data_IF_992322165161
#
_entry.id   IF_992322165161
#
_cell.length_a   1.000
_cell.length_b   1.000
_cell.length_c   1.000
_cell.angle_alpha   90.00
_cell.angle_beta   90.00
_cell.angle_gamma   90.00
#
_symmetry.space_group_name_H-M   'P 1'
#
loop_
_entity.id
_entity.type
_entity.pdbx_description
1 polymer ?
#
# COMPACT_ATOMS: atom_id res chain seq x y z
N UNK A 1 13.60 22.34 15.03
CA UNK A 1 14.00 22.58 14.17
C UNK A 1 15.58 22.84 13.55
N UNK A 2 16.21 21.80 13.12
CA UNK A 2 17.49 22.04 12.46
C UNK A 2 17.46 22.20 10.99
N UNK A 3 17.97 23.15 9.88
CA UNK A 3 17.80 22.98 8.78
C UNK A 3 18.83 21.80 7.87
N UNK A 4 18.17 20.98 7.30
CA UNK A 4 19.29 20.31 6.46
C UNK A 4 20.57 20.34 6.49
N UNK A 5 21.46 19.97 6.58
CA UNK A 5 22.82 20.14 6.08
C UNK A 5 23.55 19.14 5.06
N UNK A 6 22.64 18.14 4.69
CA UNK A 6 23.18 17.11 4.04
C UNK A 6 22.37 17.56 2.79
N UNK A 7 22.43 18.80 1.94
CA UNK A 7 21.38 18.86 0.82
C UNK A 7 22.60 18.68 -0.39
N UNK A 8 22.56 17.88 -1.40
CA UNK A 8 23.53 17.55 -2.82
C UNK A 8 23.28 18.05 -3.74
N UNK A 9 21.85 18.48 -4.16
CA UNK A 9 21.28 18.99 -5.42
C UNK A 9 20.24 20.46 -5.19
N UNK A 10 20.41 21.23 -5.56
CA UNK A 10 18.74 22.15 -5.41
C UNK A 10 17.33 21.34 -4.77
N UNK A 11 17.11 22.16 -4.28
CA UNK A 11 15.73 21.60 -3.58
C UNK A 11 14.79 22.36 -3.45
N UNK A 12 13.48 21.45 -3.50
CA UNK A 12 12.08 21.75 -3.03
C UNK A 12 11.39 21.64 -2.33
N UNK A 13 10.96 22.20 -0.92
CA UNK A 13 10.21 21.63 -0.20
C UNK A 13 8.76 21.88 -0.24
N UNK A 14 8.18 20.62 -0.62
CA UNK A 14 6.40 20.12 -0.71
C UNK A 14 6.05 20.03 0.41
N UNK A 15 5.73 20.99 0.49
CA UNK A 15 3.98 20.74 1.98
C UNK A 15 3.52 19.51 1.52
N UNK A 16 3.24 18.77 1.91
CA UNK A 16 2.41 17.35 1.71
C UNK A 16 1.07 17.76 1.38
N UNK A 17 0.36 16.96 0.87
CA UNK A 17 -1.04 17.48 0.13
C UNK A 17 -1.11 16.19 -0.40
N UNK A 18 -2.98 15.91 -0.49
CA UNK A 18 -3.44 15.07 -1.19
C UNK A 18 -2.88 14.59 -2.50
N UNK A 19 -2.47 15.64 -3.44
CA UNK A 19 -1.66 15.26 -4.69
C UNK A 19 -0.74 13.96 -4.68
N UNK A 20 0.13 13.79 -3.43
CA UNK A 20 1.33 12.75 -3.22
C UNK A 20 0.63 11.24 -3.04
N UNK A 21 -1.34 11.66 -2.72
CA UNK A 21 -1.30 10.05 -2.44
C UNK A 21 -2.97 9.62 -3.42
N UNK A 22 -3.53 10.87 -3.75
CA UNK A 22 -4.86 10.34 -4.39
C UNK A 22 -4.31 10.09 -6.24
N UNK A 23 -3.43 10.71 -6.23
CA UNK A 23 -2.58 10.64 -8.19
C UNK A 23 -1.56 9.71 -8.13
N UNK A 24 -1.02 9.51 -7.13
CA UNK A 24 0.43 8.82 -7.25
C UNK A 24 1.38 9.72 -8.39
N UNK A 25 1.33 11.24 -7.49
CA UNK A 25 2.53 12.18 -8.38
C UNK A 25 1.88 13.56 -7.99
N UNK A 26 3.14 14.29 -8.15
CA UNK A 26 2.83 15.65 -7.96
C UNK A 26 2.91 16.56 -8.92
N UNK A 27 2.81 17.93 -8.87
CA UNK A 27 2.69 19.23 -10.23
C UNK A 27 3.93 19.93 -9.41
N UNK A 28 5.08 20.26 -10.58
CA UNK A 28 6.49 20.62 -9.98
C UNK A 28 6.40 22.07 -10.20
N UNK A 29 6.15 22.83 -9.25
CA UNK A 29 6.41 24.06 -9.44
C UNK A 29 7.46 24.88 -10.83
N UNK A 30 7.14 26.04 -11.36
CA UNK A 30 8.09 26.73 -12.69
C UNK A 30 8.87 26.38 -12.27
N UNK A 31 9.46 27.34 -10.54
CA UNK A 31 10.47 27.71 -10.35
C UNK A 31 11.56 26.46 -9.76
N UNK A 32 11.23 25.50 -9.68
CA UNK A 32 11.78 24.13 -9.63
C UNK A 32 12.08 23.77 -10.64
N UNK A 33 11.37 23.65 -11.92
CA UNK A 33 11.19 23.32 -13.30
C UNK A 33 12.20 24.06 -13.60
N UNK A 34 12.05 25.43 -13.60
CA UNK A 34 13.78 25.96 -14.17
C UNK A 34 15.26 25.69 -13.96
N UNK A 35 14.89 25.31 -12.40
CA UNK A 35 15.93 24.87 -11.23
C UNK A 35 17.06 24.08 -11.47
N UNK A 36 15.64 23.50 -11.98
CA UNK A 36 16.17 21.70 -12.16
C UNK A 36 16.55 21.55 -13.83
N UNK A 37 16.23 22.70 -14.78
CA UNK A 37 16.25 22.03 -15.57
C UNK A 37 15.54 21.30 -16.55
N UNK A 38 14.25 21.07 -16.21
CA UNK A 38 13.43 20.03 -16.82
C UNK A 38 12.98 20.27 -18.25
N UNK A 39 13.26 21.48 -18.48
CA UNK A 39 12.34 21.38 -19.91
C UNK A 39 13.25 20.98 -20.90
N UNK A 40 14.68 21.14 -20.76
CA UNK A 40 15.71 20.79 -21.74
C UNK A 40 15.73 19.24 -21.72
N UNK A 41 14.98 18.38 -20.74
CA UNK A 41 15.33 16.87 -20.76
C UNK A 41 13.53 16.17 -21.27
N UNK A 42 12.80 17.26 -20.74
CA UNK A 42 11.10 16.43 -20.51
C UNK A 42 10.15 17.32 -21.53
N UNK A 43 10.42 18.56 -22.01
CA UNK A 43 9.66 19.18 -23.00
C UNK A 43 9.01 18.23 -23.78
N UNK A 44 9.43 17.27 -24.24
CA UNK A 44 8.16 16.65 -25.19
C UNK A 44 7.72 15.55 -24.87
N UNK A 45 7.82 14.83 -23.52
CA UNK A 45 7.55 13.95 -22.87
C UNK A 45 6.34 14.07 -22.32
N UNK A 46 5.02 13.82 -23.10
CA UNK A 46 3.63 13.70 -22.70
C UNK A 46 2.96 12.67 -22.35
N UNK A 47 3.79 11.57 -21.31
CA UNK A 47 2.88 10.20 -21.65
C UNK A 47 4.51 9.56 -19.93
N UNK A 48 3.72 8.93 -19.69
CA UNK A 48 4.51 7.93 -18.49
C UNK A 48 4.57 6.69 -19.42
N UNK A 49 4.22 6.39 -20.53
CA UNK A 49 4.79 5.16 -21.66
C UNK A 49 5.49 5.23 -22.20
N UNK A 50 5.92 6.68 -22.20
CA UNK A 50 7.13 7.18 -22.71
C UNK A 50 8.80 7.08 -22.23
N UNK A 51 9.41 6.60 -22.76
CA UNK A 51 10.73 5.93 -22.14
C UNK A 51 11.43 6.99 -21.95
N UNK A 52 11.59 8.26 -22.13
CA UNK A 52 12.24 9.48 -22.48
C UNK A 52 11.84 10.18 -20.67
N UNK A 53 10.02 9.70 -20.49
CA UNK A 53 9.69 10.36 -19.03
C UNK A 53 10.64 9.02 -18.09
N UNK A 54 11.35 8.20 -18.20
CA UNK A 54 11.27 7.30 -16.55
C UNK A 54 12.42 8.13 -15.74
N UNK A 55 12.51 8.12 -14.98
CA UNK A 55 13.11 8.45 -13.84
C UNK A 55 13.14 7.45 -12.46
N UNK A 56 13.98 7.32 -11.83
CA UNK A 56 14.37 6.82 -10.31
C UNK A 56 14.09 8.16 -9.07
N UNK A 57 13.34 7.12 -8.25
CA UNK A 57 13.51 7.95 -6.42
C UNK A 57 13.85 7.61 -5.72
N UNK A 58 14.82 7.92 -4.82
CA UNK A 58 15.16 7.51 -3.90
C UNK A 58 14.26 7.69 -2.53
N UNK A 59 13.75 6.94 -1.77
CA UNK A 59 13.22 7.32 -0.55
C UNK A 59 13.68 6.24 0.61
N UNK A 60 14.27 6.70 1.84
CA UNK A 60 14.58 5.77 2.89
C UNK A 60 15.48 4.79 2.34
N UNK A 61 16.57 5.24 1.38
CA UNK A 61 17.74 4.47 0.80
C UNK A 61 16.64 2.89 0.10
N UNK A 62 15.70 3.26 -0.35
CA UNK A 62 14.89 2.34 -1.66
C UNK A 62 14.94 3.05 -2.58
N UNK A 63 14.66 2.54 -3.99
CA UNK A 63 14.55 2.99 -5.42
C UNK A 63 13.15 2.52 -5.84
N UNK A 64 13.14 3.53 -6.16
CA UNK A 64 11.31 3.32 -6.69
C UNK A 64 10.91 3.90 -8.18
N UNK A 65 10.27 3.56 -8.79
CA UNK A 65 9.94 3.69 -9.99
C UNK A 65 9.18 4.91 -10.40
N UNK A 66 9.88 5.73 -11.35
CA UNK A 66 8.94 7.52 -11.45
C UNK A 66 9.02 7.65 -12.94
N UNK A 67 8.10 8.93 -12.97
CA UNK A 67 7.61 9.22 -14.47
C UNK A 67 7.83 10.99 -14.30
N UNK A 68 8.33 11.90 -15.47
CA UNK A 68 8.37 12.99 -16.22
C UNK A 68 7.70 13.46 -16.78
N UNK A 69 6.67 13.93 -16.88
CA UNK A 69 5.74 14.67 -18.10
C UNK A 69 5.46 15.98 -18.20
N UNK A 70 5.53 16.40 -18.97
CA UNK A 70 5.18 17.51 -19.40
C UNK A 70 3.62 17.86 -20.10
N UNK A 71 3.12 18.59 -19.95
CA UNK A 71 1.15 19.16 -19.97
C UNK A 71 1.82 20.51 -20.80
N UNK A 72 1.29 20.85 -21.99
CA UNK A 72 1.39 21.74 -22.85
C UNK A 72 0.11 22.64 -23.66
N UNK A 73 -1.17 21.39 -23.23
CA UNK A 73 -2.44 21.49 -23.67
C UNK A 73 -2.99 23.13 -22.86
N UNK A 74 -3.02 24.19 -23.88
CA UNK A 74 -4.61 25.15 -22.97
C UNK A 74 -3.29 26.15 -22.11
N UNK A 75 -1.52 26.17 -21.73
CA UNK A 75 -1.33 26.63 -21.30
C UNK A 75 0.16 27.52 -21.74
N UNK A 76 0.57 28.58 -20.85
CA UNK A 76 1.45 29.69 -21.57
C UNK A 76 2.91 29.19 -21.58
N UNK A 77 3.21 28.24 -19.90
CA UNK A 77 4.37 27.54 -20.01
C UNK A 77 3.71 26.30 -19.73
N UNK A 78 4.63 25.06 -20.28
CA UNK A 78 4.34 23.41 -19.95
C UNK A 78 4.14 23.04 -18.04
N UNK A 79 3.55 22.74 -17.98
CA UNK A 79 3.54 22.13 -16.42
C UNK A 79 3.69 20.68 -16.19
N UNK A 80 4.69 20.39 -15.69
CA UNK A 80 5.80 19.57 -15.45
C UNK A 80 5.23 18.32 -13.88
N UNK A 81 4.79 16.89 -14.09
CA UNK A 81 4.74 16.05 -13.46
C UNK A 81 5.37 15.37 -12.92
N UNK A 82 5.55 15.04 -11.78
CA UNK A 82 6.21 13.66 -10.91
C UNK A 82 5.12 12.88 -10.96
N UNK A 83 5.68 11.37 -11.63
CA UNK A 83 4.88 10.25 -11.02
C UNK A 83 5.43 9.13 -10.24
N UNK A 84 5.02 8.64 -9.67
CA UNK A 84 5.64 7.36 -8.81
C UNK A 84 4.55 6.32 -8.86
N UNK A 85 5.11 5.07 -8.64
CA UNK A 85 4.36 3.51 -8.45
C UNK A 85 3.97 3.82 -7.11
N UNK A 86 2.78 2.77 -6.99
CA UNK A 86 1.62 2.50 -5.85
C UNK A 86 2.61 1.81 -4.40
N UNK A 87 4.04 1.72 -4.87
CA UNK A 87 4.81 1.15 -3.53
C UNK A 87 5.18 2.55 -2.90
N UNK A 88 5.78 3.19 -3.59
CA UNK A 88 6.16 4.53 -2.98
C UNK A 88 5.38 5.11 -2.74
N UNK A 89 3.73 5.14 -3.40
CA UNK A 89 2.57 6.42 -2.29
C UNK A 89 2.25 5.34 -1.09
N UNK A 90 2.09 3.71 -1.04
CA UNK A 90 2.07 3.50 0.44
C UNK A 90 3.37 4.29 1.18
N UNK A 91 4.45 4.01 1.09
CA UNK A 91 5.73 4.49 1.85
C UNK A 91 5.17 5.75 2.19
N UNK A 92 4.83 6.95 1.33
CA UNK A 92 4.71 8.49 1.85
C UNK A 92 2.92 8.17 2.27
N UNK A 93 2.37 7.63 2.67
CA UNK A 93 1.31 7.51 3.41
C UNK A 93 1.66 6.95 4.61
N UNK A 94 2.64 6.09 5.08
CA UNK A 94 3.08 5.66 6.03
C UNK A 94 4.06 6.99 6.86
N UNK A 95 4.22 7.47 6.10
CA UNK A 95 5.58 8.42 6.09
C UNK A 95 4.76 9.56 6.94
N UNK A 96 4.11 10.10 6.22
CA UNK A 96 3.28 11.19 6.66
C UNK A 96 1.64 11.11 6.52
N UNK A 97 1.46 10.50 7.82
CA UNK A 97 0.10 9.78 8.04
C UNK A 97 -0.75 11.18 8.26
N UNK A 98 -0.30 11.92 8.89
CA UNK A 98 -1.50 12.81 9.65
C UNK A 98 -1.81 13.85 7.96
N UNK A 99 -1.40 13.99 6.88
CA UNK A 99 -1.71 14.76 5.75
C UNK A 99 -2.77 13.53 4.85
N UNK A 100 -1.82 12.53 4.74
CA UNK A 100 -3.06 11.07 4.16
C UNK A 100 -4.49 10.97 5.08
N UNK A 101 -4.61 11.16 6.32
CA UNK A 101 -6.10 10.69 6.87
C UNK A 101 -6.49 12.06 6.79
N UNK A 102 -5.90 13.40 6.71
CA UNK A 102 -6.34 14.96 6.68
C UNK A 102 -7.08 14.19 4.82
N UNK A 103 -6.17 13.62 4.25
CA UNK A 103 -6.73 13.69 2.51
C UNK A 103 -7.86 13.01 2.52
N UNK A 104 -7.79 11.89 3.55
CA UNK A 104 -9.32 10.42 3.59
C UNK A 104 -10.40 11.43 4.01
N UNK A 105 -10.33 12.05 5.33
CA UNK A 105 -11.19 13.22 5.39
C UNK A 105 -11.94 13.96 4.87
N UNK A 106 -10.89 14.93 3.89
CA UNK A 106 -11.49 15.29 2.17
C UNK A 106 -12.02 14.83 1.71
N UNK A 107 -11.69 13.57 1.52
CA UNK A 107 -12.82 12.60 -0.20
C UNK A 107 -13.81 11.90 0.88
N UNK A 108 -14.11 11.99 2.16
CA UNK A 108 -15.31 11.28 3.02
C UNK A 108 -16.07 12.87 3.10
N UNK A 109 -15.73 14.11 3.36
CA UNK A 109 -16.60 14.67 3.73
C UNK A 109 -17.30 15.13 2.34
N UNK A 110 -18.35 15.97 3.08
CA UNK A 110 -18.89 17.09 1.77
C UNK A 110 -18.42 18.56 1.84
N UNK A 111 -17.46 18.86 3.07
CA UNK A 111 -16.82 20.26 3.03
C UNK A 111 -15.98 20.26 2.02
N UNK A 112 -15.52 21.82 1.57
CA UNK A 112 -14.69 22.24 0.49
C UNK A 112 -13.36 21.53 1.33
N UNK A 113 -12.04 21.84 0.49
CA UNK A 113 -10.50 21.16 1.27
C UNK A 113 -10.23 22.57 2.02
N UNK A 114 -10.55 23.96 1.73
CA UNK A 114 -10.08 24.84 2.37
C UNK A 114 -10.15 24.99 3.83
N UNK A 115 -11.82 24.14 3.84
CA UNK A 115 -12.73 24.31 5.16
C UNK A 115 -11.71 23.08 6.02
N UNK A 116 -10.93 22.22 5.61
CA UNK A 116 -10.69 21.33 6.27
C UNK A 116 -8.84 20.98 6.78
N UNK A 117 -8.35 22.15 5.73
CA UNK A 117 -6.83 22.24 6.28
C UNK A 117 -7.09 23.73 7.23
N UNK A 118 -8.11 24.67 7.32
CA UNK A 118 -8.20 25.41 8.81
C UNK A 118 -8.87 24.53 9.84
N UNK A 119 -9.21 23.48 9.95
CA UNK A 119 -9.89 22.38 10.73
C UNK A 119 -8.85 21.50 11.44
N UNK A 120 -8.10 21.31 10.35
CA UNK A 120 -6.83 20.56 10.28
C UNK A 120 -5.70 20.49 9.77
N UNK A 121 -4.69 21.58 10.49
CA UNK A 121 -3.59 22.24 10.47
C UNK A 121 -2.28 21.02 10.43
N UNK A 122 -2.34 20.43 9.59
CA UNK A 122 -1.32 19.26 9.44
C UNK A 122 -0.28 19.64 8.35
N UNK A 123 0.99 20.40 8.92
CA UNK A 123 2.42 20.89 8.49
C UNK A 123 3.23 20.08 8.06
N UNK A 124 2.94 19.28 7.43
CA UNK A 124 3.76 17.82 7.08
C UNK A 124 4.98 18.83 5.59
N UNK A 125 5.73 18.22 5.46
CA UNK A 125 6.77 18.86 4.21
C UNK A 125 7.81 17.34 3.55
N UNK A 126 7.90 17.13 2.75
CA UNK A 126 9.01 16.33 1.54
C UNK A 126 9.98 17.14 0.87
N UNK A 127 10.92 17.00 1.35
CA UNK A 127 12.25 17.49 0.82
C UNK A 127 12.75 17.17 -1.01
N UNK A 128 12.54 17.65 -1.87
CA UNK A 128 12.74 16.61 -3.24
C UNK A 128 13.53 17.51 -3.52
N UNK A 129 15.12 16.79 -4.12
CA UNK A 129 16.09 16.93 -4.73
C UNK A 129 16.02 16.28 -6.48
N UNK A 130 16.85 17.10 -7.29
CA UNK A 130 17.03 16.23 -8.58
C UNK A 130 18.33 15.92 -8.83
N UNK A 131 18.98 15.10 -9.32
CA UNK A 131 20.35 14.63 -9.96
C UNK A 131 19.71 14.94 -11.27
N UNK A 132 19.71 15.68 -12.07
CA UNK A 132 19.90 15.53 -13.80
C UNK A 132 20.53 14.61 -14.35
N UNK A 133 21.87 14.35 -14.33
CA UNK A 133 23.27 13.67 -14.32
C UNK A 133 22.14 11.79 -14.03
N UNK A 134 21.85 11.60 -13.39
CA UNK A 134 21.55 10.38 -13.33
C UNK A 134 19.71 10.00 -13.37
N UNK A 135 19.19 11.35 -13.60
CA UNK A 135 17.75 11.18 -13.83
C UNK A 135 17.04 10.79 -12.22
N UNK A 136 17.46 10.73 -10.99
CA UNK A 136 17.02 10.37 -9.70
C UNK A 136 16.79 11.61 -9.05
N UNK A 137 15.21 11.45 -8.93
CA UNK A 137 14.88 12.29 -7.49
C UNK A 137 15.06 11.84 -5.96
N UNK A 138 15.81 12.53 -5.13
CA UNK A 138 16.24 12.06 -3.89
C UNK A 138 14.93 12.87 -2.83
N UNK A 139 14.01 11.67 -2.30
CA UNK A 139 12.76 12.36 -1.25
C UNK A 139 13.36 12.00 -0.20
N UNK A 140 13.39 13.04 0.99
CA UNK A 140 13.86 13.26 2.25
C UNK A 140 12.17 13.80 3.20
N UNK A 141 12.17 13.08 4.21
CA UNK A 141 10.82 13.81 4.58
C UNK A 141 11.22 14.62 5.88
N UNK A 142 10.93 15.95 5.56
CA UNK A 142 11.94 17.24 5.63
C UNK A 142 11.15 17.36 7.55
N UNK A 143 10.12 17.31 7.53
CA UNK A 143 9.03 17.49 8.76
C UNK A 143 7.81 16.47 8.55
N UNK A 144 7.54 15.61 10.22
CA UNK A 144 6.49 14.71 10.07
C UNK A 144 5.90 15.36 10.80
N UNK A 145 4.27 14.97 11.07
CA UNK A 145 3.69 15.54 12.28
C UNK A 145 3.36 14.25 13.27
N UNK A 146 3.85 13.72 14.56
CA UNK A 146 3.47 13.02 15.96
C UNK A 146 2.16 13.11 15.45
N UNK A 147 1.34 11.44 15.30
CA UNK A 147 -0.11 12.08 15.50
C UNK A 147 -0.26 11.22 17.54
N UNK A 148 -1.82 11.74 17.78
CA UNK A 148 -0.94 11.44 19.28
C UNK A 148 -1.50 9.97 18.96
N UNK A 149 -1.70 9.12 18.58
CA UNK A 149 -1.92 7.70 18.45
C UNK A 149 -1.22 7.16 17.41
N UNK A 150 0.32 7.18 17.27
CA UNK A 150 0.78 6.84 15.98
C UNK A 150 0.88 5.47 15.96
N UNK A 151 0.92 4.66 16.77
CA UNK A 151 0.86 3.08 16.41
C UNK A 151 -0.64 2.77 16.07
N UNK A 152 -1.71 3.44 16.10
CA UNK A 152 -3.34 2.88 15.96
C UNK A 152 -3.47 3.54 14.50
N UNK A 153 -2.79 4.33 14.12
CA UNK A 153 -2.59 5.25 12.20
C UNK A 153 -1.90 4.38 11.55
N UNK A 154 -0.47 3.98 12.09
CA UNK A 154 0.34 2.90 11.26
C UNK A 154 -0.44 1.86 11.00
N UNK A 155 -1.30 1.17 11.72
CA UNK A 155 -2.26 0.06 11.16
C UNK A 155 -3.41 0.44 10.74
N UNK A 156 -3.87 1.54 11.04
CA UNK A 156 -4.96 1.66 10.17
C UNK A 156 -4.69 1.80 8.78
N UNK A 157 -3.41 2.55 8.21
CA UNK A 157 -2.69 2.62 6.38
C UNK A 157 -2.72 0.95 6.12
N UNK A 158 -2.37 0.19 6.97
CA UNK A 158 -2.57 -1.19 5.99
C UNK A 158 -3.60 -1.84 5.72
N UNK A 159 -4.70 -1.47 7.14
CA UNK A 159 -5.82 -2.23 7.35
C UNK A 159 -6.70 -2.23 5.82
N UNK A 160 -7.23 -3.06 5.71
CA UNK A 160 -8.06 -3.61 4.84
C UNK A 160 -9.46 -2.43 4.53
N UNK A 161 -10.02 -2.14 5.87
CA UNK A 161 -11.30 -1.42 6.23
C UNK A 161 -10.62 0.37 5.63
N UNK A 162 -9.59 0.67 5.22
CA UNK A 162 -8.86 2.14 5.26
C UNK A 162 -8.56 2.06 3.43
N UNK A 163 -7.47 0.56 2.91
CA UNK A 163 -7.62 0.28 1.36
C UNK A 163 -8.66 0.14 0.99
N UNK A 164 -10.04 -0.34 1.23
CA UNK A 164 -11.26 -0.24 0.53
C UNK A 164 -11.97 1.19 0.88
N UNK A 165 -11.75 1.87 1.53
CA UNK A 165 -12.25 3.65 1.57
C UNK A 165 -11.30 4.18 0.33
N UNK A 166 -10.00 4.17 0.54
CA UNK A 166 -8.89 4.33 -1.19
C UNK A 166 -9.58 3.96 -2.26
N UNK A 167 -9.97 3.07 -2.49
CA UNK A 167 -10.58 2.12 -3.27
C UNK A 167 -12.09 2.78 -4.17
N UNK A 168 -12.72 2.98 -3.17
CA UNK A 168 -14.29 3.67 -2.67
C UNK A 168 -14.24 5.04 -3.55
N UNK A 169 -12.60 6.05 -2.57
CA UNK A 169 -12.70 7.06 -3.20
C UNK A 169 -12.50 7.52 -4.88
N UNK A 170 -11.17 6.37 -5.26
CA UNK A 170 -10.48 6.73 -6.61
C UNK A 170 -11.55 5.82 -7.84
N UNK A 171 -13.06 5.59 -7.49
CA UNK A 171 -13.99 4.94 -8.30
C UNK A 171 -12.88 3.95 -8.87
N UNK A 172 -12.51 3.02 -8.08
CA UNK A 172 -11.63 2.18 -8.69
C UNK A 172 -12.65 0.83 -8.53
N UNK A 173 -13.46 1.10 -9.98
CA UNK A 173 -14.90 -0.23 -10.45
C UNK A 173 -14.12 -1.32 -9.53
N UNK A 174 -14.76 -2.19 -9.31
CA UNK A 174 -14.38 -3.54 -8.98
C UNK A 174 -14.09 -4.51 -7.64
N UNK A 175 -14.97 -5.85 -7.33
CA UNK A 175 -14.66 -6.46 -5.80
C UNK A 175 -13.08 -6.88 -5.59
N UNK A 176 -12.14 -5.65 -5.37
CA UNK A 176 -10.55 -6.35 -5.10
C UNK A 176 -10.73 -7.25 -3.57
N UNK A 177 -9.74 -7.97 -3.97
CA UNK A 177 -9.10 -9.08 -2.82
C UNK A 177 -8.31 -7.91 -2.53
N UNK A 178 -8.76 -7.51 -0.45
CA UNK A 178 -7.41 -6.77 -0.51
C UNK A 178 -6.59 -8.24 0.80
N UNK A 179 -5.19 -7.94 0.57
CA UNK A 179 -4.50 -8.75 0.85
C UNK A 179 -3.53 -8.56 1.72
N UNK A 180 -3.45 -9.25 2.60
CA UNK A 180 -2.58 -8.87 3.85
C UNK A 180 -1.38 -9.84 4.11
N UNK A 181 0.19 -9.35 4.68
CA UNK A 181 1.18 -9.86 4.66
C UNK A 181 0.99 -10.77 6.17
N UNK A 182 1.97 -11.46 6.46
CA UNK A 182 1.90 -12.19 7.39
C UNK A 182 2.39 -11.55 8.62
N UNK A 183 1.50 -12.00 9.87
CA UNK A 183 1.75 -11.45 11.14
C UNK A 183 2.06 -13.01 12.24
N UNK A 184 2.65 -12.21 13.26
CA UNK A 184 2.81 -13.11 14.57
C UNK A 184 1.40 -13.29 15.25
N UNK A 185 0.65 -14.30 15.52
CA UNK A 185 -0.34 -14.57 16.11
C UNK A 185 -0.49 -13.63 17.41
N UNK A 186 0.15 -13.02 17.98
CA UNK A 186 -0.10 -11.96 19.44
C UNK A 186 -0.59 -10.64 18.46
N UNK A 187 -0.73 -10.75 17.06
CA UNK A 187 -0.91 -9.59 16.51
C UNK A 187 -2.71 -9.77 16.29
N UNK A 188 -3.22 -10.85 16.32
CA UNK A 188 -4.39 -11.15 15.93
C UNK A 188 -5.99 -10.48 16.68
N UNK A 189 -5.41 -10.39 17.87
CA UNK A 189 -6.33 -8.99 19.12
C UNK A 189 -6.75 -7.87 18.33
N UNK A 190 -5.48 -7.14 17.44
CA UNK A 190 -5.69 -6.30 16.70
C UNK A 190 -6.72 -6.22 15.27
N UNK A 191 -6.52 -7.47 14.51
CA UNK A 191 -7.63 -7.29 13.59
C UNK A 191 -8.63 -7.44 13.25
N UNK A 192 -9.56 -6.13 14.44
CA UNK A 192 -10.37 -6.19 14.79
C UNK A 192 -11.31 -5.59 13.33
N UNK A 193 -12.51 -5.42 12.99
CA UNK A 193 -13.14 -6.05 11.81
C UNK A 193 -12.62 -6.73 9.99
N UNK A 194 -11.79 -7.44 10.20
CA UNK A 194 -11.61 -8.53 9.04
C UNK A 194 -12.67 -9.45 9.40
N UNK A 195 -13.76 -8.78 8.27
CA UNK A 195 -14.63 -10.18 7.73
C UNK A 195 -14.88 -10.23 6.48
N UNK A 196 -15.01 -11.46 6.65
CA UNK A 196 -15.93 -12.11 5.13
C UNK A 196 -14.40 -12.51 4.27
N UNK A 197 -13.22 -13.55 4.82
CA UNK A 197 -11.59 -13.43 4.89
C UNK A 197 -11.56 -15.16 4.23
N UNK A 198 -10.78 -15.33 3.65
CA UNK A 198 -9.73 -16.40 3.66
C UNK A 198 -8.81 -16.21 3.96
N UNK A 199 -8.38 -16.91 5.34
CA UNK A 199 -6.92 -16.44 6.20
C UNK A 199 -6.23 -18.60 6.16
N UNK A 200 -4.34 -17.93 6.05
CA UNK A 200 -3.74 -18.89 6.26
C UNK A 200 -2.70 -18.77 7.48
N UNK A 201 -3.07 -19.72 7.99
CA UNK A 201 -2.29 -19.87 9.59
C UNK A 201 -0.97 -20.96 9.14
N UNK A 202 -0.07 -20.98 9.66
CA UNK A 202 1.45 -21.26 9.63
C UNK A 202 1.92 -21.67 11.18
N UNK A 203 2.34 -22.96 11.41
CA UNK A 203 3.06 -23.51 12.23
C UNK A 203 4.45 -24.03 11.93
N UNK A 204 5.52 -23.33 12.34
CA UNK A 204 6.58 -23.11 11.35
C UNK A 204 7.55 -24.18 12.30
N UNK A 205 6.71 -24.63 13.34
CA UNK A 205 8.04 -25.63 14.26
C UNK A 205 7.28 -27.28 13.65
N UNK A 206 6.20 -27.07 13.38
CA UNK A 206 5.80 -28.79 13.14
C UNK A 206 5.76 -28.84 11.32
N UNK A 207 6.13 -27.46 10.74
CA UNK A 207 5.87 -27.00 9.04
C UNK A 207 4.67 -27.52 8.67
N UNK A 208 3.15 -27.09 9.18
CA UNK A 208 1.74 -27.15 8.98
C UNK A 208 1.96 -26.11 8.66
N UNK A 209 0.87 -26.26 7.24
CA UNK A 209 -0.17 -25.33 6.89
C UNK A 209 -1.78 -25.45 6.89
N UNK A 210 -2.01 -24.41 7.09
CA UNK A 210 -3.72 -24.43 7.26
C UNK A 210 -4.41 -23.23 7.14
N UNK A 211 -5.51 -23.74 5.92
CA UNK A 211 -6.85 -22.75 4.74
C UNK A 211 -8.11 -22.49 5.67
N UNK A 212 -8.37 -21.81 5.74
CA UNK A 212 -9.99 -21.64 6.03
C UNK A 212 -10.53 -20.22 5.80
N UNK A 213 -11.98 -20.51 5.95
CA UNK A 213 -12.55 -18.95 5.77
C UNK A 213 -13.33 -18.29 7.13
N UNK A 214 -13.59 -16.90 7.17
CA UNK A 214 -14.10 -16.55 8.30
C UNK A 214 -15.48 -15.55 7.42
N UNK A 215 -16.31 -15.76 8.63
CA UNK A 215 -17.25 -14.06 8.62
C UNK A 215 -16.08 -13.27 9.26
N UNK A 216 -16.22 -13.83 10.58
CA UNK A 216 -14.87 -12.88 11.77
C UNK A 216 -13.68 -13.20 11.83
N UNK A 217 -12.48 -12.98 11.24
CA UNK A 217 -11.47 -13.61 11.60
C UNK A 217 -10.75 -13.60 13.27
N UNK A 218 -11.04 -12.46 13.90
CA UNK A 218 -10.58 -12.59 15.19
C UNK A 218 -11.78 -13.86 16.02
N UNK A 219 -13.21 -13.65 16.06
CA UNK A 219 -14.18 -14.94 16.85
C UNK A 219 -13.76 -15.63 16.12
N UNK A 220 -13.38 -16.51 15.03
CA UNK A 220 -12.76 -17.50 14.35
C UNK A 220 -11.43 -18.23 14.94
N UNK A 221 -10.09 -17.29 14.65
CA UNK A 221 -9.22 -17.86 15.42
C UNK A 221 -9.15 -17.81 16.92
N UNK A 222 -9.63 -17.36 17.82
CA UNK A 222 -9.90 -16.97 18.84
C UNK A 222 -10.26 -18.92 19.40
N UNK A 223 -10.77 -19.37 18.70
CA UNK A 223 -11.27 -20.94 18.85
C UNK A 223 -9.77 -21.20 18.79
N UNK A 224 -9.92 -22.77 18.92
CA UNK A 224 -8.47 -23.53 19.33
C UNK A 224 -8.94 -24.74 17.90
N UNK A 225 -7.58 -24.92 17.60
CA UNK A 225 -7.41 -25.73 16.26
C UNK A 225 -7.12 -26.72 16.54
N UNK A 226 -7.82 -28.05 16.54
CA UNK A 226 -7.36 -29.57 16.77
C UNK A 226 -6.35 -29.79 15.44
N UNK A 227 -6.34 -29.30 14.27
CA UNK A 227 -5.23 -29.91 12.91
C UNK A 227 -4.46 -28.96 13.40
N UNK A 228 -4.54 -27.69 13.69
CA UNK A 228 -2.99 -27.27 13.71
C UNK A 228 -3.13 -26.13 14.92
N UNK A 229 -2.99 -27.01 16.27
CA UNK A 229 -2.77 -26.07 17.99
C UNK A 229 -1.85 -24.93 17.92
N UNK A 230 -0.94 -25.53 17.36
CA UNK A 230 0.80 -24.58 17.54
C UNK A 230 0.78 -23.34 16.86
N UNK A 231 -0.09 -23.64 15.83
CA UNK A 231 0.50 -21.76 15.00
C UNK A 231 1.05 -20.68 15.41
N UNK A 232 1.66 -20.20 14.86
CA UNK A 232 2.51 -19.04 15.30
C UNK A 232 2.31 -18.02 14.48
N UNK A 233 1.85 -17.81 12.96
CA UNK A 233 1.86 -16.84 12.43
C UNK A 233 0.21 -17.26 11.40
N UNK A 234 -0.30 -15.67 11.11
CA UNK A 234 -1.51 -16.18 9.91
C UNK A 234 -0.97 -14.71 8.87
N UNK A 235 -1.61 -15.32 8.10
CA UNK A 235 -2.38 -13.71 6.95
C UNK A 235 -3.62 -14.26 6.36
N UNK A 236 -4.29 -13.51 6.04
CA UNK A 236 -5.93 -13.47 5.17
C UNK A 236 -5.39 -12.60 3.83
N UNK A 237 -6.90 -12.89 3.60
CA UNK A 237 -7.18 -12.02 1.97
C UNK A 237 -8.78 -12.00 2.25
N UNK A 238 -8.91 -10.09 2.80
CA UNK A 238 -10.29 -9.77 2.56
C UNK A 238 -10.85 -9.85 1.39
N UNK A 239 -12.12 -10.48 1.57
CA UNK A 239 -13.25 -10.68 0.03
C UNK A 239 -13.90 -9.41 0.16
N UNK A 240 -14.58 -9.29 -0.89
CA UNK A 240 -14.99 -7.92 -1.38
C UNK A 240 -16.58 -8.61 -0.82
N UNK A 241 -17.73 -8.13 -0.72
CA UNK A 241 -19.08 -8.75 -0.16
C UNK A 241 -19.37 -9.40 -1.07
N UNK A 242 -19.59 -8.82 -2.33
CA UNK A 242 -20.32 -9.78 -3.55
C UNK A 242 -19.56 -11.41 -3.67
N UNK A 243 -18.38 -11.68 -2.87
CA UNK A 243 -17.98 -13.28 -2.86
C UNK A 243 -18.28 -13.47 -1.32
N UNK A 244 -18.85 -12.86 -0.27
CA UNK A 244 -19.36 -13.26 0.34
C UNK A 244 -20.47 -15.11 0.27
N UNK A 245 -21.34 -15.03 -0.36
CA UNK A 245 -21.56 -15.79 -0.87
C UNK A 245 -21.21 -17.45 -1.54
N UNK A 246 -19.86 -16.94 -1.70
CA UNK A 246 -18.60 -17.76 -2.45
C UNK A 246 -17.88 -17.86 -1.44
N UNK A 247 -17.75 -17.49 -0.93
CA UNK A 247 -16.55 -18.09 0.26
C UNK A 247 -15.86 -19.16 0.84
N UNK A 248 -16.72 -20.09 1.19
CA UNK A 248 -16.47 -21.11 1.27
C UNK A 248 -16.20 -21.96 0.26
N UNK A 249 -16.89 -21.73 -1.39
CA UNK A 249 -16.31 -22.28 -2.48
C UNK A 249 -15.01 -21.94 -2.98
N UNK A 250 -14.64 -20.78 -2.28
CA UNK A 250 -13.00 -19.99 -2.75
C UNK A 250 -12.49 -20.86 -1.76
N UNK A 251 -12.49 -20.71 -0.65
CA UNK A 251 -11.57 -21.78 0.12
C UNK A 251 -11.58 -23.09 -0.56
N UNK A 252 -12.48 -23.74 -0.54
CA UNK A 252 -12.30 -25.69 -1.19
C UNK A 252 -11.35 -25.03 -2.28
N UNK A 253 -11.32 -24.12 -2.99
CA UNK A 253 -10.34 -24.27 -4.56
C UNK A 253 -9.02 -24.30 -3.97
N UNK A 254 -8.62 -23.46 -3.15
CA UNK A 254 -7.30 -23.15 -2.46
C UNK A 254 -7.02 -24.40 -2.09
N UNK A 255 -7.81 -24.89 -1.29
CA UNK A 255 -6.97 -26.39 -0.75
C UNK A 255 -7.00 -27.19 -1.38
N UNK A 256 -7.52 -27.61 -2.34
CA UNK A 256 -7.56 -28.03 -3.58
C UNK A 256 -6.24 -27.61 -4.12
N UNK A 257 -6.02 -27.11 -4.46
CA UNK A 257 -4.38 -26.36 -5.10
C UNK A 257 -3.05 -26.60 -4.14
N UNK A 258 -3.82 -26.51 -3.12
CA UNK A 258 -2.57 -26.29 -1.89
C UNK A 258 -1.97 -27.70 -2.12
N UNK A 259 -3.44 -28.73 -1.86
CA UNK A 259 -3.14 -30.06 -1.57
C UNK A 259 -2.51 -30.76 -2.90
N UNK A 260 -2.65 -30.12 -3.98
CA UNK A 260 -1.34 -30.58 -5.54
C UNK A 260 -0.01 -30.34 -5.41
N UNK A 261 -0.17 -29.70 -4.41
CA UNK A 261 1.61 -29.05 -4.16
C UNK A 261 2.34 -29.69 -2.87
N UNK A 262 1.55 -29.58 -1.89
CA UNK A 262 2.08 -29.67 -0.58
C UNK A 262 1.88 -31.61 0.29
N UNK A 263 2.40 -31.93 0.64
CA UNK A 263 2.03 -33.30 1.02
C UNK A 263 0.97 -33.00 1.82
N UNK A 264 0.12 -34.50 2.26
CA UNK A 264 -1.25 -34.08 2.84
C UNK A 264 -1.63 -35.36 3.45
N UNK A 265 -2.74 -35.83 4.08
CA UNK A 265 -3.03 -36.88 4.51
C UNK A 265 -4.53 -37.58 3.84
N UNK A 266 -4.26 -36.86 2.51
CA UNK A 266 -5.70 -37.60 1.60
C UNK A 266 -5.52 -37.52 0.16
N UNK A 267 -4.68 -36.52 -0.40
CA UNK A 267 -4.81 -36.61 -1.57
C UNK A 267 -3.52 -36.99 -1.86
N UNK A 268 -3.36 -38.23 -3.27
CA UNK A 268 -2.49 -39.17 -3.64
C UNK A 268 -1.86 -38.61 -4.81
N UNK A 269 -2.04 -37.84 -5.76
CA UNK A 269 -2.12 -37.12 -6.89
C UNK A 269 -0.90 -36.00 -6.46
N UNK A 270 -0.29 -35.45 -5.75
CA UNK A 270 0.67 -34.40 -5.49
C UNK A 270 1.75 -34.40 -6.07
N UNK A 271 2.09 -33.16 -6.64
CA UNK A 271 3.53 -32.66 -6.71
C UNK A 271 4.29 -32.20 -5.57
N UNK A 272 4.34 -32.85 -4.72
CA UNK A 272 5.51 -32.08 -3.33
C UNK A 272 6.70 -31.30 -3.47
N UNK A 273 5.92 -30.03 -3.32
CA UNK A 273 7.36 -29.05 -4.22
C UNK A 273 8.05 -28.10 -2.56
N UNK A 274 7.31 -28.86 -1.19
CA UNK A 274 8.10 -27.88 0.09
C UNK A 274 7.71 -29.40 0.90
N UNK A 275 7.97 -29.43 2.27
CA UNK A 275 8.34 -29.89 3.44
C UNK A 275 7.01 -29.50 4.48
N UNK A 276 6.44 -28.34 4.00
CA UNK A 276 5.44 -28.13 4.84
C UNK A 276 3.84 -29.06 4.31
N UNK A 277 3.32 -29.10 5.22
CA UNK A 277 2.35 -30.44 5.55
C UNK A 277 0.89 -29.42 5.35
N UNK A 278 -0.13 -29.44 4.76
CA UNK A 278 -1.57 -29.17 4.25
C UNK A 278 -2.07 -29.90 5.51
N UNK A 279 -2.31 -29.28 6.37
CA UNK A 279 -2.89 -29.59 8.16
C UNK A 279 -4.66 -29.61 7.68
N UNK A 280 -5.01 -29.48 6.27
CA UNK A 280 -6.54 -29.31 6.02
C UNK A 280 -7.22 -30.83 6.21
N UNK A 281 -8.71 -31.24 6.99
CA UNK A 281 -8.66 -32.46 7.17
C UNK A 281 -9.99 -32.81 6.05
N UNK A 282 -10.67 -31.57 5.18
CA UNK A 282 -11.46 -31.59 4.25
C UNK A 282 -10.50 -31.52 2.82
N UNK A 283 -10.55 -32.17 2.16
CA UNK A 283 -9.54 -31.83 0.84
C UNK A 283 -10.89 -32.69 0.04
N UNK A 284 -11.41 -31.69 -1.13
CA UNK A 284 -12.23 -32.38 -2.14
C UNK A 284 -11.39 -32.93 -2.94
N UNK A 285 -12.11 -34.03 -3.52
CA UNK A 285 -11.40 -34.82 -4.50
C UNK A 285 -10.79 -34.45 -6.01
#
# INVERSE_FOLDING_TARGET
MLERKNIEFPLWRKKVDKSLFGYNGTTIPNWACDMWKLPETFADVSSKKDEGSIVKINFNSTLYDGWVTSAKKGRRSPAYRLWYDESLSLELKHTFLMSYMRSLETNLSSRKTTDIEKTIPFWEFLDIEYDSSKRLFKFCAYYTQEPSFPELFKRLVQSSAIQRIDDEIANKGEARIHKQDWMLRSALPLQQGAKNVIYTLIDTRNKLIYIGEAVDLVKRLSANYASIPHWDYFRYDVLPDVFAPHRVTLERMIIRDLAALLPNKKHDNNICISEYILANTKIDS
#
